data_IF_807751323297
#
_entry.id   IF_807751323297
#
_cell.length_a   1.000
_cell.length_b   1.000
_cell.length_c   1.000
_cell.angle_alpha   90.00
_cell.angle_beta   90.00
_cell.angle_gamma   90.00
#
_symmetry.space_group_name_H-M   'P 1'
#
loop_
_entity.id
_entity.type
_entity.pdbx_description
1 polymer ?
#
# COMPACT_ATOMS: atom_id res chain seq x y z
N UNK A 1 -7.87 3.60 15.06
CA UNK A 1 -8.15 3.48 13.79
C UNK A 1 -7.62 2.33 12.68
N UNK A 2 -5.76 2.17 12.60
CA UNK A 2 -4.98 1.61 12.00
C UNK A 2 -5.35 -0.28 12.88
N UNK A 3 -5.56 -0.16 13.70
CA UNK A 3 -5.91 -1.52 14.58
C UNK A 3 -7.49 -2.11 13.95
N UNK A 4 -8.52 -0.97 14.06
CA UNK A 4 -9.44 -1.71 13.82
C UNK A 4 -10.07 -2.17 12.00
N UNK A 5 -9.08 -0.97 10.97
CA UNK A 5 -8.75 -1.49 9.57
C UNK A 5 -8.59 -2.93 9.77
N UNK A 6 -7.39 -3.26 10.64
CA UNK A 6 -6.54 -4.53 9.85
C UNK A 6 -7.88 -5.51 10.72
N UNK A 7 -8.27 -5.54 11.81
CA UNK A 7 -9.50 -6.53 12.21
C UNK A 7 -10.83 -6.55 11.37
N UNK A 8 -11.32 -5.71 10.55
CA UNK A 8 -12.01 -5.44 9.61
C UNK A 8 -11.45 -6.32 8.19
N UNK A 9 -10.27 -6.08 8.24
CA UNK A 9 -9.24 -6.62 6.59
C UNK A 9 -9.45 -8.28 7.02
N UNK A 10 -8.43 -8.90 8.28
CA UNK A 10 -9.11 -10.12 8.30
C UNK A 10 -10.40 -10.67 8.70
N UNK A 11 -11.22 -9.85 8.98
CA UNK A 11 -12.75 -10.69 8.94
C UNK A 11 -13.32 -10.55 7.36
N UNK A 12 -12.61 -10.03 6.88
CA UNK A 12 -13.11 -9.99 5.22
C UNK A 12 -12.73 -11.27 4.08
N UNK A 13 -10.63 -11.38 4.44
CA UNK A 13 -10.23 -12.51 4.62
C UNK A 13 -10.87 -13.25 4.64
N UNK A 14 -11.31 -13.90 5.99
CA UNK A 14 -12.04 -15.09 5.87
C UNK A 14 -13.33 -14.81 5.25
N UNK A 15 -14.00 -14.56 5.21
CA UNK A 15 -14.94 -14.61 4.03
C UNK A 15 -14.77 -14.89 2.90
N UNK A 16 -13.67 -14.23 2.20
CA UNK A 16 -13.44 -14.60 0.86
C UNK A 16 -11.89 -15.76 0.86
N UNK A 17 -12.13 -16.51 1.59
CA UNK A 17 -10.71 -17.86 1.87
C UNK A 17 -9.73 -17.21 1.35
N UNK A 18 -9.51 -15.76 1.58
CA UNK A 18 -7.75 -15.24 2.21
C UNK A 18 -6.48 -15.89 3.18
N UNK A 19 -5.63 -16.23 2.71
CA UNK A 19 -4.89 -16.46 4.02
C UNK A 19 -4.11 -15.10 4.17
N UNK A 20 -3.35 -14.47 3.23
CA UNK A 20 -2.76 -13.33 3.11
C UNK A 20 -3.09 -12.27 2.31
N UNK A 21 -2.80 -11.38 2.10
CA UNK A 21 -2.74 -9.74 1.83
C UNK A 21 -1.81 -9.52 1.31
N UNK A 22 -1.20 -9.07 0.60
CA UNK A 22 0.04 -8.45 -0.33
C UNK A 22 -0.54 -7.32 -1.13
N UNK A 23 0.27 -6.33 -0.41
CA UNK A 23 0.13 -4.41 -0.66
C UNK A 23 1.32 -4.23 -1.01
N UNK A 24 1.36 -3.44 -2.31
CA UNK A 24 2.61 -2.41 -2.55
C UNK A 24 2.33 -1.49 -2.03
N UNK A 25 3.45 -0.45 -1.98
CA UNK A 25 3.48 0.69 -1.99
C UNK A 25 2.68 1.86 -2.55
N UNK A 26 1.85 2.99 -1.37
CA UNK A 26 0.76 3.54 -2.52
C UNK A 26 -0.16 3.48 -1.14
N UNK A 27 -1.43 4.14 -1.96
CA UNK A 27 -2.61 4.46 -1.37
C UNK A 27 -3.18 3.69 -0.19
N UNK A 28 -2.93 2.42 -0.87
CA UNK A 28 -3.78 0.83 0.64
C UNK A 28 -2.47 0.52 1.29
N UNK A 29 -1.58 1.00 1.12
CA UNK A 29 -0.43 0.84 2.20
C UNK A 29 -0.39 2.10 3.04
N UNK A 30 -0.34 3.27 2.41
CA UNK A 30 -0.65 4.07 3.80
C UNK A 30 -1.92 3.68 4.08
N UNK A 31 -3.41 3.47 3.76
CA UNK A 31 -4.64 2.81 4.32
C UNK A 31 -4.44 2.15 5.27
N UNK A 32 -3.61 1.09 5.32
CA UNK A 32 -3.59 0.10 6.24
C UNK A 32 -2.57 -0.08 7.08
N UNK A 33 -1.44 0.59 7.19
CA UNK A 33 -0.27 0.57 7.67
C UNK A 33 0.30 2.01 8.02
N UNK A 34 -0.40 2.88 7.61
CA UNK A 34 0.45 4.47 7.39
C UNK A 34 2.01 4.66 7.87
N UNK A 35 1.99 3.52 6.07
CA UNK A 35 3.52 3.97 5.70
C UNK A 35 3.58 4.49 4.53
N UNK A 36 4.56 5.20 3.97
CA UNK A 36 4.83 5.66 3.02
C UNK A 36 6.09 5.52 2.16
N UNK A 37 5.85 4.45 1.25
CA UNK A 37 7.15 4.43 0.05
C UNK A 37 6.34 4.77 -1.20
N UNK A 38 7.78 5.14 -1.58
CA UNK A 38 7.61 5.27 -3.43
C UNK A 38 7.76 4.16 -4.28
N UNK A 39 7.37 3.91 -5.02
CA UNK A 39 7.25 2.80 -6.17
C UNK A 39 8.60 2.97 -7.08
N UNK A 40 9.43 2.13 -6.60
CA UNK A 40 10.92 2.17 -7.49
C UNK A 40 10.87 0.90 -7.54
N UNK A 41 12.21 0.72 -8.57
CA UNK A 41 12.67 -0.65 -9.07
C UNK A 41 12.88 -1.60 -7.46
N UNK A 42 13.31 -1.15 -6.77
CA UNK A 42 13.63 -1.89 -5.52
C UNK A 42 12.14 -2.21 -4.83
N UNK A 43 12.25 -4.02 -5.14
CA UNK A 43 10.62 -4.30 -4.69
C UNK A 43 10.90 -3.98 -2.86
N UNK A 44 9.18 -3.76 -2.68
CA UNK A 44 8.77 -3.75 -1.44
C UNK A 44 7.63 -4.04 -1.69
N UNK A 45 6.97 -5.08 0.02
CA UNK A 45 5.71 -5.67 -0.16
C UNK A 45 5.33 -6.08 1.22
N UNK A 46 4.29 -5.22 1.65
CA UNK A 46 3.57 -4.97 2.76
C UNK A 46 2.50 -6.57 2.78
N UNK A 47 2.62 -7.62 3.70
CA UNK A 47 2.14 -8.62 3.96
C UNK A 47 0.72 -8.50 5.11
N UNK A 48 -0.05 -8.48 4.82
CA UNK A 48 -0.79 -8.87 6.30
C UNK A 48 -1.87 -10.09 6.22
N UNK A 49 -0.91 -11.20 7.01
CA UNK A 49 -1.39 -12.38 7.02
C UNK A 49 -3.00 -12.25 7.79
N UNK A 50 -4.15 -13.48 7.70
CA UNK A 50 -5.10 -13.69 8.38
C UNK A 50 -4.79 -13.68 10.30
N UNK A 51 -4.10 -14.42 10.48
CA UNK A 51 -3.69 -14.47 11.74
C UNK A 51 -1.95 -14.58 12.04
N UNK A 52 -1.87 -13.28 13.24
CA UNK A 52 -0.38 -13.61 13.34
C UNK A 52 -0.39 -11.66 13.06
N UNK A 53 1.17 -11.53 13.07
CA UNK A 53 1.32 -10.04 12.74
C UNK A 53 2.21 -9.71 11.42
N UNK A 54 1.75 -8.62 10.66
CA UNK A 54 1.64 -8.21 9.47
C UNK A 54 3.80 -8.21 9.05
N UNK A 55 4.07 -8.57 8.06
CA UNK A 55 5.18 -8.73 7.70
C UNK A 55 5.38 -7.57 6.59
N UNK A 56 7.01 -7.40 6.37
CA UNK A 56 7.38 -6.61 4.93
C UNK A 56 8.43 -6.65 4.39
N UNK A 57 8.59 -6.86 3.58
CA UNK A 57 9.89 -7.01 2.49
C UNK A 57 10.49 -5.39 2.20
N UNK A 58 11.49 -4.87 2.32
CA UNK A 58 11.79 -3.47 1.86
C UNK A 58 13.29 -3.46 2.04
N UNK A 59 14.31 -2.78 1.57
CA UNK A 59 15.44 -2.25 1.46
C UNK A 59 15.68 -1.96 2.45
N UNK A 60 17.01 -2.26 3.20
CA UNK A 60 17.52 -2.03 4.82
C UNK A 60 17.70 -0.36 4.80
N UNK A 61 17.83 0.31 4.35
CA UNK A 61 17.76 1.68 4.62
C UNK A 61 16.55 2.53 4.94
N UNK A 62 15.31 1.65 4.27
CA UNK A 62 13.69 2.18 4.62
C UNK A 62 13.34 1.45 5.67
N UNK A 63 13.86 0.84 6.06
CA UNK A 63 13.43 -0.30 7.24
C UNK A 63 12.68 -0.14 8.59
N UNK A 64 13.16 1.58 8.21
CA UNK A 64 13.30 2.20 9.91
C UNK A 64 11.79 3.00 9.88
N UNK A 65 11.66 3.06 8.45
CA UNK A 65 10.17 3.86 8.18
C UNK A 65 8.86 2.96 8.82
N UNK A 66 8.90 1.63 8.54
CA UNK A 66 7.85 0.66 9.39
C UNK A 66 8.24 0.64 11.06
N UNK A 67 9.50 0.94 11.58
CA UNK A 67 9.38 1.34 13.23
C UNK A 67 9.28 1.94 13.66
N UNK A 68 9.92 3.34 13.06
CA UNK A 68 9.57 4.72 13.20
C UNK A 68 8.18 4.99 13.26
N UNK A 69 7.10 4.66 12.25
CA UNK A 69 6.03 4.51 12.20
C UNK A 69 4.65 5.32 13.38
N UNK A 70 5.05 4.73 14.49
CA UNK A 70 4.64 4.53 15.61
C UNK A 70 3.17 3.97 15.39
N UNK A 71 2.86 3.36 14.47
CA UNK A 71 1.56 2.37 14.08
C UNK A 71 1.60 1.27 14.95
N UNK A 72 0.59 0.37 15.33
CA UNK A 72 -0.07 -0.34 16.03
C UNK A 72 0.87 -1.51 15.93
N UNK A 73 1.60 -1.49 14.72
CA UNK A 73 2.05 -3.28 14.50
C UNK A 73 3.34 -3.87 14.82
N UNK A 74 3.03 -5.06 15.49
CA UNK A 74 4.97 -5.19 15.33
C UNK A 74 5.27 -5.85 14.08
N UNK A 75 5.39 -5.43 13.14
CA UNK A 75 5.96 -5.57 11.83
C UNK A 75 7.54 -6.44 12.00
N UNK A 76 6.79 -7.58 11.30
CA UNK A 76 8.28 -8.69 10.80
C UNK A 76 8.93 -8.11 9.45
N UNK A 77 9.99 -7.56 9.98
CA UNK A 77 10.94 -6.92 8.91
C UNK A 77 11.64 -7.68 8.19
N UNK A 78 11.66 -7.91 6.60
CA UNK A 78 12.92 -8.43 6.32
C UNK A 78 13.23 -7.47 5.26
N UNK A 79 14.71 -7.25 5.65
CA UNK A 79 15.30 -6.13 5.20
C UNK A 79 16.53 -6.65 3.90
N UNK A 80 15.99 -6.43 2.76
CA UNK A 80 17.27 -6.52 1.87
C UNK A 80 18.41 -5.15 1.62
N UNK A 81 19.35 -5.52 0.74
CA UNK A 81 20.51 -4.93 0.42
C UNK A 81 20.67 -4.70 -1.47
N UNK A 82 21.10 -4.11 -2.15
CA UNK A 82 21.65 -4.03 -3.28
C UNK A 82 22.61 -4.83 -3.73
N UNK A 83 23.16 -5.50 -3.00
CA UNK A 83 24.25 -6.44 -2.88
C UNK A 83 24.15 -7.79 -2.51
N UNK A 84 23.05 -7.99 -1.71
CA UNK A 84 22.69 -9.33 -1.83
C UNK A 84 20.96 -9.63 -2.39
N UNK A 85 20.52 -8.97 -2.98
CA UNK A 85 19.44 -8.91 -3.98
C UNK A 85 18.66 -9.48 -2.50
N UNK A 86 16.92 -9.54 -3.44
CA UNK A 86 15.29 -9.40 -2.86
C UNK A 86 15.49 -10.90 -2.72
N UNK A 87 15.95 -11.58 -2.94
CA UNK A 87 15.29 -12.99 -2.95
C UNK A 87 15.46 -14.00 -1.41
N UNK A 88 16.55 -14.13 -0.74
CA UNK A 88 16.78 -14.02 0.61
C UNK A 88 15.63 -13.39 1.22
N UNK A 89 15.29 -12.35 1.54
CA UNK A 89 14.23 -11.74 1.94
C UNK A 89 13.03 -12.23 2.11
N UNK A 90 12.70 -12.35 0.36
CA UNK A 90 11.48 -12.91 0.02
C UNK A 90 11.01 -14.34 0.55
N UNK A 91 12.11 -15.45 0.32
CA UNK A 91 12.23 -16.39 0.79
C UNK A 91 12.09 -16.54 2.39
N UNK A 92 12.84 -15.55 3.09
CA UNK A 92 12.84 -15.69 4.35
C UNK A 92 10.85 -14.85 4.77
N UNK A 93 11.16 -14.40 4.42
CA UNK A 93 9.10 -13.60 4.35
C UNK A 93 8.25 -15.16 4.28
N UNK A 94 8.50 -15.58 3.15
CA UNK A 94 7.14 -16.50 2.55
C UNK A 94 7.15 -17.85 2.79
N UNK A 95 8.28 -18.26 3.83
CA UNK A 95 8.36 -19.30 4.69
C UNK A 95 8.07 -18.89 6.34
N UNK A 96 8.43 -17.85 6.70
CA UNK A 96 7.85 -17.17 8.24
C UNK A 96 5.89 -17.12 8.10
N UNK A 97 5.73 -16.57 6.84
CA UNK A 97 3.94 -16.64 7.01
C UNK A 97 3.59 -18.40 6.03
N UNK A 98 4.98 -18.67 6.02
CA UNK A 98 4.27 -19.91 5.30
C UNK A 98 3.39 -20.14 4.06
N UNK A 99 3.42 -19.55 3.00
CA UNK A 99 2.44 -18.66 2.10
C UNK A 99 2.50 -20.02 1.06
N UNK A 100 3.46 -21.27 1.27
CA UNK A 100 3.32 -21.98 0.53
C UNK A 100 1.98 -22.93 -0.48
N UNK A 101 1.58 -23.03 -1.56
CA UNK A 101 -0.33 -23.77 -1.59
C UNK A 101 -0.63 -22.53 -0.63
N UNK A 102 -0.61 -21.32 -0.20
CA UNK A 102 -1.73 -20.44 0.13
C UNK A 102 -2.60 -19.20 -0.85
N UNK A 103 -3.76 -19.04 -0.63
CA UNK A 103 -3.97 -17.99 -1.22
C UNK A 103 -3.89 -16.33 -0.69
N UNK A 104 -3.22 -16.00 -1.57
CA UNK A 104 -2.78 -14.26 -1.20
C UNK A 104 -3.58 -13.57 -1.94
N UNK A 105 -4.40 -12.63 -1.77
CA UNK A 105 -5.06 -11.57 -2.47
C UNK A 105 -3.89 -10.73 -2.60
N UNK A 106 -3.37 -10.16 -3.58
CA UNK A 106 -2.99 -9.60 -4.22
C UNK A 106 -3.57 -8.21 -5.20
N UNK A 107 -3.15 -6.48 -5.33
CA UNK A 107 -3.93 -5.95 -6.10
C UNK A 107 -3.43 -6.15 -7.55
N UNK A 108 -4.72 -6.50 -8.33
CA UNK A 108 -4.70 -7.44 -9.35
C UNK A 108 -4.35 -5.95 -10.56
N UNK A 109 -4.49 -4.83 -10.25
CA UNK A 109 -4.10 -3.25 -10.80
C UNK A 109 -3.04 -3.10 -10.64
N UNK A 110 -2.02 -3.00 -8.79
CA UNK A 110 -0.92 -1.86 -9.10
C UNK A 110 0.03 -3.16 -8.73
N UNK A 111 -0.22 -4.38 -8.96
CA UNK A 111 1.11 -5.28 -8.26
C UNK A 111 1.64 -5.12 -9.88
N UNK A 112 2.99 -5.00 -9.43
CA UNK A 112 3.90 -4.96 -10.86
C UNK A 112 3.98 -6.88 -10.68
N UNK A 113 4.56 -7.05 -12.10
CA UNK A 113 4.88 -8.71 -12.62
C UNK A 113 6.67 -8.66 -11.19
N UNK A 114 7.15 -8.07 -11.41
CA UNK A 114 8.17 -8.34 -10.50
C UNK A 114 7.89 -8.97 -9.41
N UNK A 115 6.92 -8.23 -8.39
CA UNK A 115 6.85 -8.86 -7.40
C UNK A 115 5.88 -9.76 -7.01
N UNK A 116 4.96 -9.92 -8.07
CA UNK A 116 4.15 -11.37 -8.38
C UNK A 116 5.37 -12.58 -8.94
N UNK A 117 6.49 -12.10 -9.80
CA UNK A 117 7.20 -13.27 -9.92
C UNK A 117 7.99 -13.68 -8.34
N UNK A 118 8.27 -12.82 -7.65
CA UNK A 118 8.96 -12.84 -6.40
C UNK A 118 8.08 -13.57 -5.78
N UNK A 119 6.84 -13.37 -5.44
CA UNK A 119 5.81 -14.07 -4.71
C UNK A 119 5.78 -15.49 -5.32
N UNK A 120 5.37 -15.74 -6.41
CA UNK A 120 5.15 -17.34 -7.28
C UNK A 120 6.45 -17.79 -7.20
N UNK A 121 8.10 -17.48 -6.78
CA UNK A 121 9.33 -18.09 -6.99
C UNK A 121 9.54 -18.39 -5.29
N UNK A 122 9.42 -17.77 -4.25
CA UNK A 122 9.23 -17.90 -3.32
C UNK A 122 8.24 -18.66 -2.41
N UNK A 123 7.30 -18.48 -2.82
CA UNK A 123 6.03 -19.27 -2.20
C UNK A 123 5.32 -20.38 -3.28
N UNK A 124 5.99 -21.77 -3.35
CA UNK A 124 5.67 -22.39 -4.53
C UNK A 124 4.16 -22.79 -4.16
N UNK A 125 3.08 -23.11 -4.92
CA UNK A 125 1.81 -23.57 -4.71
C UNK A 125 1.26 -21.98 -4.75
N UNK A 126 1.45 -21.04 -4.54
CA UNK A 126 0.45 -19.96 -4.42
C UNK A 126 -0.48 -19.65 -4.59
N UNK A 127 -1.53 -19.33 -4.98
CA UNK A 127 -2.77 -18.70 -5.68
C UNK A 127 -2.99 -17.61 -5.40
N UNK A 128 -2.25 -16.73 -6.07
CA UNK A 128 -2.51 -15.33 -6.23
C UNK A 128 -3.84 -14.74 -6.91
N UNK A 129 -4.81 -14.08 -6.28
CA UNK A 129 -6.24 -13.70 -6.21
C UNK A 129 -6.57 -12.18 -6.34
N UNK A 130 -6.96 -11.41 -6.95
CA UNK A 130 -7.70 -10.46 -6.94
C UNK A 130 -8.11 -10.08 -5.52
N UNK A 131 -7.65 -9.00 -4.60
CA UNK A 131 -7.97 -8.47 -3.34
C UNK A 131 -8.90 -6.78 -3.74
N UNK A 132 -8.80 -6.59 -4.56
CA UNK A 132 -9.49 -5.22 -5.10
C UNK A 132 -10.83 -4.73 -4.72
N UNK A 133 -11.93 -6.39 -4.90
CA UNK A 133 -13.20 -5.91 -4.31
C UNK A 133 -13.13 -6.32 -2.81
N UNK A 134 -12.41 -6.86 -1.97
CA UNK A 134 -12.15 -6.96 -0.66
C UNK A 134 -11.47 -5.05 0.02
N UNK A 135 -10.79 -4.87 -1.04
CA UNK A 135 -9.52 -3.38 -0.49
C UNK A 135 -10.81 -2.44 -1.11
N UNK A 136 -12.34 -2.38 -1.92
CA UNK A 136 -12.74 -1.35 -1.80
C UNK A 136 -13.84 -1.58 -0.92
N UNK A 137 -14.51 -2.95 -1.04
CA UNK A 137 -15.44 -2.59 0.57
C UNK A 137 -15.05 -2.27 1.35
N UNK A 138 -13.33 -2.07 1.94
CA UNK A 138 -13.15 -1.35 3.10
C UNK A 138 -12.77 0.34 3.15
N UNK A 139 -12.77 0.95 1.16
CA UNK A 139 -12.10 2.22 1.37
C UNK A 139 -13.61 2.88 0.80
N UNK A 140 -14.45 2.10 0.20
CA UNK A 140 -15.85 3.01 -0.51
C UNK A 140 -16.33 3.83 0.71
N UNK A 141 -16.91 3.40 1.90
CA UNK A 141 -17.49 3.86 3.03
C UNK A 141 -16.03 4.73 4.25
N UNK A 142 -16.11 6.00 4.51
CA UNK A 142 -15.04 6.58 4.75
C UNK A 142 -15.31 6.85 6.55
N UNK A 143 -14.77 6.69 6.97
CA UNK A 143 -14.93 7.22 7.97
C UNK A 143 -15.07 8.87 8.15
N UNK A 144 -14.95 9.17 10.06
CA UNK A 144 -15.13 10.55 10.07
C UNK A 144 -13.91 11.76 9.68
N UNK A 145 -13.22 10.72 10.25
CA UNK A 145 -11.38 11.70 10.09
C UNK A 145 -10.94 11.82 8.73
N UNK A 146 -11.19 10.58 8.02
CA UNK A 146 -10.98 10.59 6.51
C UNK A 146 -12.01 11.93 5.61
N UNK A 147 -13.35 12.08 5.93
CA UNK A 147 -14.20 12.76 5.46
C UNK A 147 -13.92 14.25 5.55
N UNK A 148 -13.40 14.90 7.07
CA UNK A 148 -12.85 15.81 7.75
C UNK A 148 -11.36 16.24 6.46
N UNK A 149 -10.14 14.95 5.77
CA UNK A 149 -9.42 15.41 5.88
C UNK A 149 -9.82 16.14 3.95
N UNK A 150 -10.75 14.80 3.55
CA UNK A 150 -11.39 14.78 2.18
C UNK A 150 -11.72 16.76 1.95
N UNK A 151 -12.95 16.88 3.10
CA UNK A 151 -13.16 18.44 3.16
C UNK A 151 -11.97 19.45 3.07
N UNK A 152 -11.08 19.18 3.76
CA UNK A 152 -10.38 20.21 3.74
C UNK A 152 -9.04 20.29 2.81
N UNK A 153 -8.90 18.98 1.86
CA UNK A 153 -8.51 19.35 0.31
C UNK A 153 -9.24 19.64 -0.45
N UNK A 154 -10.88 19.46 -0.20
CA UNK A 154 -11.44 20.51 -1.25
C UNK A 154 -11.38 22.05 -0.68
N UNK A 155 -11.15 22.39 0.21
CA UNK A 155 -11.39 23.79 0.79
C UNK A 155 -10.38 24.19 0.39
N UNK A 156 -9.05 23.66 -0.33
CA UNK A 156 -7.77 24.32 -0.39
C UNK A 156 -8.17 24.27 -2.36
N UNK A 157 -8.73 23.10 -2.80
CA UNK A 157 -8.40 23.59 -4.03
C UNK A 157 -9.68 24.91 -4.56
N UNK A 158 -10.64 24.95 -3.53
CA UNK A 158 -11.61 25.90 -3.82
C UNK A 158 -10.58 27.26 -4.02
N UNK A 159 -10.07 27.45 -2.87
CA UNK A 159 -9.34 28.56 -2.43
C UNK A 159 -8.06 29.15 -3.55
N UNK A 160 -7.54 27.94 -3.99
CA UNK A 160 -6.71 27.92 -5.35
C UNK A 160 -7.04 28.53 -6.55
N UNK A 161 -8.31 27.74 -6.81
CA UNK A 161 -9.27 27.89 -8.16
C UNK A 161 -9.79 29.27 -7.91
N UNK A 162 -10.24 30.26 -6.92
CA UNK A 162 -10.49 31.32 -6.68
C UNK A 162 -9.59 32.08 -7.10
N UNK A 163 -8.28 31.90 -6.49
CA UNK A 163 -6.96 32.84 -6.62
C UNK A 163 -6.42 33.07 -8.13
N UNK A 164 -6.72 31.73 -8.96
CA UNK A 164 -6.12 31.94 -10.05
C UNK A 164 -7.25 32.67 -11.12
N UNK A 165 -7.81 32.13 -11.29
CA UNK A 165 -9.20 32.89 -12.13
C UNK A 165 -8.56 34.12 -12.27
N UNK A 166 -8.60 35.24 -11.59
CA UNK A 166 -8.67 36.36 -11.81
C UNK A 166 -7.38 36.75 -12.49
N UNK A 167 -6.33 35.73 -12.64
CA UNK A 167 -4.96 35.25 -13.94
C UNK A 167 -5.30 35.95 -14.40
N UNK A 168 -5.99 34.76 -15.61
CA UNK A 168 -6.22 33.90 -16.82
C UNK A 168 -6.39 34.95 -17.52
N UNK A 169 -5.72 35.43 -18.69
CA UNK A 169 -5.79 36.29 -19.39
C UNK A 169 -5.97 35.88 -21.37
N UNK A 170 -6.70 36.38 -21.91
CA UNK A 170 -7.20 36.12 -23.35
C UNK A 170 -5.41 36.23 -24.08
N UNK A 171 -5.12 35.18 -24.50
CA UNK A 171 -3.12 35.09 -25.09
C UNK A 171 -2.82 34.29 -24.46
N UNK A 172 -2.85 33.96 -23.44
CA UNK A 172 -2.50 33.02 -22.12
C UNK A 172 -2.79 31.32 -22.73
N UNK A 173 -1.36 30.52 -23.02
CA UNK A 173 -1.24 29.17 -23.22
C UNK A 173 -2.01 28.69 -21.65
N UNK A 174 -2.12 27.39 -22.07
CA UNK A 174 -2.79 25.85 -21.04
C UNK A 174 -1.58 26.03 -20.19
N UNK A 175 -0.22 26.02 -20.69
CA UNK A 175 0.96 25.77 -19.82
C UNK A 175 0.96 26.76 -18.41
N UNK A 176 0.83 27.90 -19.04
CA UNK A 176 0.99 29.19 -18.61
C UNK A 176 -0.21 29.58 -17.40
N UNK A 177 -1.36 28.89 -17.55
CA UNK A 177 -2.56 28.95 -16.45
C UNK A 177 -2.12 28.17 -15.50
N UNK A 178 -1.51 26.50 -15.91
CA UNK A 178 -1.30 25.53 -14.93
C UNK A 178 -0.15 26.21 -14.05
N UNK A 179 0.56 26.55 -14.76
CA UNK A 179 1.75 27.73 -13.70
C UNK A 179 1.38 28.06 -12.70
N UNK A 180 0.35 28.90 -12.88
CA UNK A 180 -0.49 29.83 -11.62
C UNK A 180 -1.39 29.06 -10.82
N UNK A 181 -1.43 27.30 -10.87
CA UNK A 181 -1.73 26.63 -9.61
C UNK A 181 -0.68 26.13 -8.90
N UNK A 182 0.45 26.43 -8.76
CA UNK A 182 1.66 25.70 -8.57
C UNK A 182 1.76 27.12 -7.28
#
# INVERSE_FOLDING_TARGET
MLRARLEKLKTLMRKHDLDCVAIMPGPNMHYFADLEFHLSERPILAFFPSEGDPALVVPGFESFKATDSGGPFSWRIFAWSDEEGVDNAFTACCQVLQLANKRVGVEKLGMRVEEYWLLQTHAPGVAALPADPLITTMRQVKDATELEKMKAAVKLVESVLEDTLPKIKIGMTEKEVAAELM
#
